data_IF_914661910325
#
_entry.id   IF_914661910325
#
_cell.length_a   1.000
_cell.length_b   1.000
_cell.length_c   1.000
_cell.angle_alpha   90.00
_cell.angle_beta   90.00
_cell.angle_gamma   90.00
#
_symmetry.space_group_name_H-M   'P 1'
#
loop_
_entity.id
_entity.type
_entity.pdbx_description
1 polymer ?
#
# COMPACT_ATOMS: atom_id res chain seq x y z
N UNK A 1 -16.92 -16.12 -6.66
CA UNK A 1 -17.39 -14.16 -6.83
C UNK A 1 -16.84 -13.40 -7.73
N UNK A 2 -16.93 -12.60 -8.43
CA UNK A 2 -16.49 -11.88 -9.05
C UNK A 2 -15.67 -10.72 -7.85
N UNK A 3 -14.53 -10.28 -8.64
CA UNK A 3 -13.40 -9.26 -7.83
C UNK A 3 -13.75 -8.13 -7.84
N UNK A 4 -14.88 -7.47 -8.63
CA UNK A 4 -15.78 -5.70 -8.74
C UNK A 4 -16.96 -5.81 -8.09
N UNK A 5 -17.62 -7.07 -7.94
CA UNK A 5 -18.31 -6.94 -6.77
C UNK A 5 -18.12 -7.22 -5.28
N UNK A 6 -17.11 -8.32 -5.00
CA UNK A 6 -16.15 -8.43 -4.14
C UNK A 6 -15.80 -6.13 -3.47
N UNK A 7 -15.55 -5.87 -4.01
CA UNK A 7 -14.64 -5.02 -3.77
C UNK A 7 -15.91 -3.80 -3.68
N UNK A 8 -17.00 -3.90 -4.24
CA UNK A 8 -18.29 -2.88 -3.81
C UNK A 8 -18.82 -2.42 -3.21
N UNK A 9 -18.60 -3.32 -1.97
CA UNK A 9 -19.18 -3.18 -0.44
C UNK A 9 -18.07 -2.46 0.36
N UNK A 10 -18.42 -0.97 0.74
CA UNK A 10 -17.28 -0.14 2.19
C UNK A 10 -16.62 -1.37 3.20
N UNK A 11 -17.58 -2.19 3.64
CA UNK A 11 -17.04 -2.85 5.40
C UNK A 11 -16.00 -3.62 3.87
N UNK A 12 -15.94 -4.54 2.86
CA UNK A 12 -15.05 -5.16 2.41
C UNK A 12 -13.96 -4.48 2.23
N UNK A 13 -13.71 -3.65 1.68
CA UNK A 13 -12.82 -2.70 1.54
C UNK A 13 -12.50 -2.41 2.63
N UNK A 14 -12.86 -1.89 3.38
CA UNK A 14 -12.17 -1.23 5.03
C UNK A 14 -11.54 -2.78 5.44
N UNK A 15 -12.07 -3.83 5.52
CA UNK A 15 -11.45 -5.20 6.04
C UNK A 15 -10.08 -5.53 5.08
N UNK A 16 -9.98 -5.06 3.77
CA UNK A 16 -8.87 -4.85 2.84
C UNK A 16 -7.67 -3.98 3.58
N UNK A 17 -8.21 -2.91 3.49
CA UNK A 17 -7.05 -1.94 3.83
C UNK A 17 -6.63 -1.94 5.26
N UNK A 18 -7.15 -3.12 6.09
CA UNK A 18 -7.12 -3.04 7.62
C UNK A 18 -6.08 -4.52 7.39
N UNK A 19 -6.68 -5.85 6.48
CA UNK A 19 -5.17 -6.58 6.04
C UNK A 19 -4.22 -6.27 4.92
N UNK A 20 -4.37 -5.05 4.95
CA UNK A 20 -2.77 -4.42 3.68
C UNK A 20 -1.57 -4.12 5.23
N UNK A 21 -2.13 -4.20 6.33
CA UNK A 21 -1.34 -3.53 7.22
C UNK A 21 -0.55 -4.94 7.62
N UNK A 22 -0.84 -6.11 7.69
CA UNK A 22 -0.61 -7.21 7.83
C UNK A 22 -1.93 -8.31 8.16
N UNK A 23 -1.36 -9.91 8.47
CA UNK A 23 -2.59 -10.79 8.91
C UNK A 23 -3.09 -10.55 10.48
N UNK A 24 -4.53 -10.49 10.09
CA UNK A 24 -5.08 -10.57 11.62
C UNK A 24 -6.07 -11.69 12.03
N UNK A 25 -6.58 -11.46 13.39
CA UNK A 25 -7.63 -12.51 13.68
C UNK A 25 -8.76 -11.97 13.10
N UNK A 26 -9.83 -12.92 13.40
CA UNK A 26 -11.51 -12.42 12.83
C UNK A 26 -11.75 -11.35 13.98
N UNK A 27 -11.33 -11.59 15.43
CA UNK A 27 -11.73 -10.86 16.61
C UNK A 27 -11.21 -9.67 16.52
N UNK A 28 -10.04 -9.46 16.18
CA UNK A 28 -9.46 -8.33 15.77
C UNK A 28 -9.99 -7.33 14.80
N UNK A 29 -10.42 -8.17 13.81
CA UNK A 29 -11.00 -7.21 12.26
C UNK A 29 -12.54 -7.22 12.87
N UNK A 30 -13.54 -7.71 13.68
CA UNK A 30 -14.64 -6.99 14.26
C UNK A 30 -14.60 -6.05 14.92
N UNK A 31 -13.59 -5.79 16.06
CA UNK A 31 -13.41 -4.83 16.85
C UNK A 31 -13.66 -3.56 16.58
N UNK A 32 -13.25 -3.43 15.67
CA UNK A 32 -12.93 -1.78 15.06
C UNK A 32 -14.13 -1.65 14.55
N UNK A 33 -15.25 -2.62 14.07
CA UNK A 33 -16.72 -2.52 13.11
C UNK A 33 -17.88 -2.43 14.14
N UNK A 34 -18.92 -2.09 13.74
CA UNK A 34 -20.20 -1.56 14.65
C UNK A 34 -21.14 -3.06 13.83
N UNK A 35 -20.35 -3.90 13.69
CA UNK A 35 -21.50 -5.26 12.85
C UNK A 35 -20.31 -6.26 14.07
N UNK A 36 -21.31 -7.34 13.58
CA UNK A 36 -21.40 -8.49 14.87
C UNK A 36 -20.16 -9.04 13.98
N UNK A 37 -19.52 -10.04 14.86
CA UNK A 37 -18.86 -11.32 14.29
C UNK A 37 -18.69 -12.68 13.39
N UNK A 38 -20.11 -12.84 12.79
CA UNK A 38 -20.89 -13.57 11.61
C UNK A 38 -20.76 -12.54 10.62
N UNK A 39 -21.19 -10.79 10.56
CA UNK A 39 -21.33 -10.16 9.33
C UNK A 39 -19.73 -10.37 8.98
N UNK A 40 -18.39 -10.20 9.90
CA UNK A 40 -17.65 -10.16 9.99
C UNK A 40 -17.08 -11.19 9.00
N UNK A 41 -17.72 -12.47 9.32
CA UNK A 41 -17.03 -13.73 8.64
C UNK A 41 -17.76 -14.10 7.38
N UNK A 42 -18.99 -13.84 7.15
CA UNK A 42 -19.69 -13.42 5.69
C UNK A 42 -18.88 -12.57 4.85
N UNK A 43 -18.58 -11.31 5.14
CA UNK A 43 -17.25 -10.59 4.29
C UNK A 43 -16.12 -11.26 3.81
N UNK A 44 -15.79 -11.76 4.73
CA UNK A 44 -14.26 -12.58 4.43
C UNK A 44 -14.34 -13.67 4.08
N UNK A 45 -15.58 -14.66 3.69
CA UNK A 45 -15.70 -15.72 3.12
C UNK A 45 -15.96 -15.15 1.70
N UNK A 46 -16.83 -14.00 1.41
CA UNK A 46 -16.48 -13.52 0.05
C UNK A 46 -15.69 -13.22 -0.71
N UNK A 47 -14.98 -12.30 0.18
CA UNK A 47 -13.72 -11.98 0.37
C UNK A 47 -12.53 -13.32 -0.18
N UNK A 48 -12.65 -14.08 0.12
CA UNK A 48 -12.05 -15.66 0.08
C UNK A 48 -12.41 -16.36 -1.61
N UNK A 49 -13.18 -16.34 -1.65
CA UNK A 49 -14.16 -16.96 -2.96
C UNK A 49 -13.99 -15.98 -4.24
N UNK A 50 -13.75 -14.33 -3.96
CA UNK A 50 -13.03 -13.41 -4.95
C UNK A 50 -11.27 -13.39 -4.73
N UNK A 51 -10.81 -14.37 -4.27
CA UNK A 51 -9.28 -15.02 -4.33
C UNK A 51 -9.05 -13.32 -3.55
N UNK A 52 -9.16 -12.97 -2.82
CA UNK A 52 -8.64 -11.31 -1.91
C UNK A 52 -7.94 -11.41 -0.94
N UNK A 53 -8.36 -12.65 0.22
CA UNK A 53 -7.90 -13.31 1.49
C UNK A 53 -7.88 -14.58 1.47
N UNK A 54 -6.71 -15.32 2.11
CA UNK A 54 -6.56 -16.51 2.93
C UNK A 54 -6.46 -16.66 4.27
N UNK A 55 -6.96 -17.57 4.27
CA UNK A 55 -7.21 -17.93 6.12
C UNK A 55 -6.24 -19.41 6.20
N UNK A 56 -5.18 -18.66 7.22
CA UNK A 56 -4.21 -20.20 8.22
C UNK A 56 -4.97 -20.16 9.21
N UNK A 57 -4.59 -21.42 9.72
CA UNK A 57 -5.26 -21.74 10.91
C UNK A 57 -4.28 -21.90 12.11
N UNK A 58 -3.93 -21.05 13.23
CA UNK A 58 -3.07 -20.78 14.30
C UNK A 58 -3.20 -21.57 15.33
N UNK A 59 -3.43 -22.90 15.66
CA UNK A 59 -3.83 -23.37 16.69
C UNK A 59 -5.54 -23.56 16.74
N UNK A 60 -5.94 -22.49 17.49
CA UNK A 60 -7.78 -22.23 17.90
C UNK A 60 -7.72 -20.74 17.17
N UNK A 61 -6.83 -20.24 16.48
CA UNK A 61 -7.43 -19.18 15.68
C UNK A 61 -7.46 -18.81 14.76
N UNK A 62 -8.39 -18.55 13.85
CA UNK A 62 -8.17 -18.12 12.13
C UNK A 62 -7.69 -16.85 11.54
N UNK A 63 -6.09 -17.08 11.39
CA UNK A 63 -5.82 -15.52 10.62
C UNK A 63 -6.29 -15.41 9.63
N UNK A 64 -6.86 -14.17 8.98
CA UNK A 64 -6.95 -13.80 7.65
C UNK A 64 -5.57 -12.73 7.04
N UNK A 65 -5.62 -12.81 5.79
CA UNK A 65 -4.18 -12.34 5.38
C UNK A 65 -4.61 -11.70 3.93
N UNK A 66 -4.57 -10.57 3.41
CA UNK A 66 -4.44 -9.97 2.02
C UNK A 66 -3.64 -10.59 0.93
N UNK A 67 -4.21 -11.15 -0.35
CA UNK A 67 -3.87 -11.97 -1.37
C UNK A 67 -3.79 -10.89 -2.65
N UNK A 68 -2.53 -10.31 -2.62
CA UNK A 68 -2.39 -9.13 -3.35
C UNK A 68 -2.93 -9.56 -4.81
N UNK A 69 -2.60 -10.89 -5.20
CA UNK A 69 -2.22 -11.54 -6.37
C UNK A 69 -4.08 -10.95 -6.84
N UNK A 70 -4.96 -11.60 -6.18
CA UNK A 70 -6.39 -11.48 -6.36
C UNK A 70 -6.92 -9.96 -7.16
N UNK A 71 -6.21 -9.18 -7.02
CA UNK A 71 -6.43 -7.72 -7.44
C UNK A 71 -5.29 -7.40 -8.94
N UNK A 72 -5.05 -8.36 -8.80
CA UNK A 72 -4.28 -8.06 -10.37
C UNK A 72 -5.38 -8.11 -11.24
N UNK A 73 -6.61 -7.95 -11.86
CA UNK A 73 -7.36 -8.11 -12.83
C UNK A 73 -7.82 -6.78 -12.40
N UNK A 74 -8.46 -6.18 -11.44
CA UNK A 74 -8.66 -4.38 -11.18
C UNK A 74 -7.91 -4.04 -11.76
N UNK A 75 -6.51 -3.86 -11.34
CA UNK A 75 -5.14 -2.79 -11.18
C UNK A 75 -4.85 -2.88 -12.94
N UNK A 76 -5.32 -4.16 -13.88
CA UNK A 76 -5.19 -4.58 -15.03
C UNK A 76 -6.15 -3.89 -16.19
N UNK A 77 -7.18 -3.78 -15.34
CA UNK A 77 -8.94 -3.05 -15.68
C UNK A 77 -8.51 -1.65 -15.55
N UNK A 78 -7.83 -1.09 -14.72
CA UNK A 78 -7.84 0.18 -14.11
C UNK A 78 -6.82 1.03 -15.25
N UNK A 79 -5.51 -0.08 -15.59
CA UNK A 79 -4.58 0.57 -16.35
C UNK A 79 -4.68 0.76 -17.63
N UNK A 80 -5.58 -0.36 -18.32
CA UNK A 80 -6.10 0.25 -19.84
C UNK A 80 -7.55 1.03 -19.90
N UNK A 81 -7.96 2.10 -18.80
CA UNK A 81 -8.70 2.96 -18.63
C UNK A 81 -8.32 4.23 -18.18
N UNK A 82 -6.79 4.32 -17.99
CA UNK A 82 -5.78 5.45 -17.67
C UNK A 82 -5.44 5.89 -18.43
N UNK A 83 -5.64 7.69 -18.50
CA UNK A 83 -4.80 7.93 -19.60
C UNK A 83 -3.29 7.94 -19.64
N UNK A 84 -2.84 7.96 -21.15
CA UNK A 84 -1.62 7.61 -21.05
C UNK A 84 -1.16 9.19 -20.14
N UNK A 85 0.16 8.77 -18.75
CA UNK A 85 1.00 9.84 -17.93
C UNK A 85 1.24 10.88 -19.42
N UNK A 86 1.29 12.32 -18.46
CA UNK A 86 1.82 13.44 -19.51
C UNK A 86 3.68 13.18 -18.99
N UNK A 87 3.42 13.08 -18.48
CA UNK A 87 4.79 12.63 -17.88
C UNK A 87 5.20 11.22 -18.41
N UNK A 88 6.25 10.86 -18.56
CA UNK A 88 6.85 9.27 -18.50
C UNK A 88 8.00 8.79 -17.54
N UNK A 89 7.27 8.08 -16.86
CA UNK A 89 8.41 6.84 -15.92
C UNK A 89 9.69 7.25 -15.75
N UNK A 90 10.27 7.30 -17.25
CA UNK A 90 11.93 7.91 -17.90
C UNK A 90 12.13 9.67 -17.20
N UNK A 91 10.80 10.22 -17.76
CA UNK A 91 11.33 11.65 -17.38
C UNK A 91 11.37 11.78 -15.79
N UNK A 92 10.47 10.62 -14.92
CA UNK A 92 10.90 10.58 -13.56
C UNK A 92 12.41 10.46 -13.15
N UNK A 93 12.77 9.67 -13.90
CA UNK A 93 14.56 9.11 -13.79
C UNK A 93 15.37 10.19 -13.50
N UNK A 94 14.86 10.82 -14.69
CA UNK A 94 15.82 12.49 -15.47
C UNK A 94 15.56 13.38 -14.27
N UNK A 95 14.27 13.18 -13.67
CA UNK A 95 14.63 14.19 -12.26
C UNK A 95 15.09 13.58 -11.25
N UNK A 96 14.97 12.65 -10.98
CA UNK A 96 15.64 11.70 -9.87
C UNK A 96 17.40 12.01 -10.03
N UNK A 97 18.00 11.90 -10.52
CA UNK A 97 19.60 12.91 -10.88
C UNK A 97 19.88 14.31 -11.19
N UNK A 98 18.71 14.73 -11.72
CA UNK A 98 18.92 15.65 -11.20
C UNK A 98 18.84 16.76 -9.77
N UNK A 99 18.01 15.91 -9.16
CA UNK A 99 18.30 16.59 -7.73
C UNK A 99 19.16 15.38 -6.82
N UNK A 100 19.39 14.78 -7.19
CA UNK A 100 20.51 14.33 -6.61
C UNK A 100 22.04 14.72 -7.13
N UNK A 101 22.53 15.40 -8.38
CA UNK A 101 23.38 16.17 -8.75
C UNK A 101 23.38 17.83 -7.75
N UNK A 102 22.29 18.12 -7.75
CA UNK A 102 21.96 19.60 -7.16
C UNK A 102 22.63 19.49 -5.74
N UNK A 103 21.76 18.70 -4.91
CA UNK A 103 22.35 17.84 -3.35
C UNK A 103 23.86 17.89 -3.23
N UNK A 104 24.56 17.30 -4.29
CA UNK A 104 25.99 16.78 -4.45
C UNK A 104 26.75 18.35 -4.54
N UNK A 105 26.22 19.15 -6.04
CA UNK A 105 26.69 20.41 -5.62
C UNK A 105 26.69 21.37 -4.39
N UNK A 106 25.72 21.45 -3.89
CA UNK A 106 25.81 22.26 -2.52
C UNK A 106 26.47 21.74 -1.41
N UNK A 107 26.28 20.50 -1.19
CA UNK A 107 27.31 20.23 -0.26
C UNK A 107 28.53 20.13 -0.70
N UNK A 108 29.35 20.12 -2.16
CA UNK A 108 30.62 20.58 -2.29
C UNK A 108 30.91 21.90 -1.87
N UNK A 109 29.88 23.06 -2.44
CA UNK A 109 29.82 24.23 -1.99
C UNK A 109 30.11 24.98 -0.56
N UNK A 110 29.67 24.13 0.42
CA UNK A 110 29.31 24.06 2.28
C UNK A 110 30.94 23.53 2.51
N UNK A 111 31.11 22.71 1.87
CA UNK A 111 32.69 22.08 2.61
C UNK A 111 33.47 22.89 1.93
N UNK A 112 33.62 23.88 1.12
CA UNK A 112 34.13 24.53 0.50
C UNK A 112 34.63 25.81 1.14
N UNK A 113 33.63 26.55 1.92
CA UNK A 113 33.42 27.34 2.55
C UNK A 113 35.04 27.59 4.32
N UNK A 114 36.06 27.89 3.57
CA UNK A 114 36.83 27.86 4.69
C UNK A 114 36.51 29.10 5.72
N UNK A 115 36.80 28.05 6.96
CA UNK A 115 36.22 28.83 8.54
C UNK A 115 37.15 29.88 8.25
N UNK A 116 36.93 31.14 8.17
CA UNK A 116 37.75 32.22 8.71
C UNK A 116 37.99 32.39 9.78
N UNK A 117 38.82 31.49 10.40
CA UNK A 117 39.40 32.10 12.05
C UNK A 117 40.36 33.50 11.19
N UNK A 118 39.69 34.13 11.81
CA UNK A 118 40.60 35.38 11.62
C UNK A 118 41.25 35.46 13.27
N UNK A 119 42.35 34.62 12.79
CA UNK A 119 43.55 35.27 14.34
C UNK A 119 43.50 36.69 14.16
N UNK A 120 43.60 38.01 14.83
CA UNK A 120 43.58 38.85 15.14
C UNK A 120 44.76 39.13 16.65
N UNK A 121 45.64 39.49 16.62
CA UNK A 121 46.38 40.22 17.44
C UNK A 121 46.84 39.48 19.09
#
# INVERSE_FOLDING_TARGET
MDVFMALGDPVRRSLLDRLARGPQRVVDLAADHAISRPAISRHLKVLGEAGLVSADERGRERHYRLERSGLAPVSEWLAGLAPSPLISESALDGLDLEVRRTVRERSTAEIAQPTTTEETA
#
